data_IF_476029780959
#
_entry.id   IF_476029780959
#
_cell.length_a   1.000
_cell.length_b   1.000
_cell.length_c   1.000
_cell.angle_alpha   90.00
_cell.angle_beta   90.00
_cell.angle_gamma   90.00
#
_symmetry.space_group_name_H-M   'P 1'
#
loop_
_entity.id
_entity.type
_entity.pdbx_description
1 polymer ?
#
# COMPACT_ATOMS: atom_id res chain seq x y z
N UNK A 1 13.30 17.11 -8.54
CA UNK A 1 13.05 17.68 -7.24
C UNK A 1 11.96 17.24 -6.38
N UNK A 2 10.32 17.50 -7.22
CA UNK A 2 9.50 17.61 -6.63
C UNK A 2 9.15 15.66 -6.00
N UNK A 3 9.79 14.88 -6.54
CA UNK A 3 9.85 13.61 -6.17
C UNK A 3 10.52 13.66 -4.86
N UNK A 4 12.07 13.81 -4.68
CA UNK A 4 12.71 13.74 -3.65
C UNK A 4 12.49 14.51 -2.31
N UNK A 5 11.40 15.64 -2.10
CA UNK A 5 10.39 16.32 -1.58
C UNK A 5 9.21 15.52 -1.26
N UNK A 6 8.70 14.74 -1.97
CA UNK A 6 7.49 14.11 -1.70
C UNK A 6 7.58 12.54 -0.85
N UNK A 7 8.99 12.24 -0.83
CA UNK A 7 9.67 11.36 -0.15
C UNK A 7 10.34 11.61 1.36
N UNK A 8 10.81 12.92 1.20
CA UNK A 8 12.09 13.20 2.55
C UNK A 8 10.81 13.91 3.18
N UNK A 9 10.09 14.84 2.50
CA UNK A 9 9.08 15.93 3.63
C UNK A 9 7.88 14.53 4.99
N UNK A 10 7.65 13.62 4.37
CA UNK A 10 6.87 13.23 5.25
C UNK A 10 7.59 12.27 6.21
N UNK A 11 8.96 11.58 6.12
CA UNK A 11 9.85 11.65 6.98
C UNK A 11 9.90 12.50 8.15
N UNK A 12 9.68 13.62 7.76
CA UNK A 12 10.29 15.09 9.00
C UNK A 12 8.71 15.33 9.56
N UNK A 13 7.49 14.93 8.93
CA UNK A 13 6.33 14.99 9.46
C UNK A 13 5.83 13.97 10.01
N UNK A 14 6.55 12.84 9.89
CA UNK A 14 5.99 11.72 10.59
C UNK A 14 6.25 11.68 11.77
N UNK A 15 5.47 10.92 13.09
CA UNK A 15 5.45 10.74 14.74
C UNK A 15 7.19 10.86 14.86
N UNK A 16 7.94 10.20 14.21
CA UNK A 16 9.16 9.80 14.65
C UNK A 16 9.98 11.49 14.14
N UNK A 17 9.93 11.67 13.12
CA UNK A 17 10.80 12.43 12.47
C UNK A 17 10.46 14.08 13.20
N UNK A 18 8.72 14.09 13.35
CA UNK A 18 8.56 15.17 14.03
C UNK A 18 8.85 15.59 15.30
N UNK A 19 9.04 14.18 16.06
CA UNK A 19 9.68 14.11 17.84
C UNK A 19 10.87 14.59 17.47
N UNK A 20 11.94 14.12 16.59
CA UNK A 20 13.35 14.21 16.55
C UNK A 20 13.33 15.36 16.30
N UNK A 21 12.70 16.50 15.30
CA UNK A 21 12.74 18.05 15.42
C UNK A 21 12.26 18.50 16.82
N UNK A 22 11.47 18.07 17.63
CA UNK A 22 10.84 19.11 18.79
C UNK A 22 12.09 18.35 19.76
N UNK A 23 12.38 17.52 19.70
CA UNK A 23 13.83 17.41 20.82
C UNK A 23 14.66 18.44 20.32
N UNK A 24 14.84 17.99 19.01
CA UNK A 24 16.65 19.40 18.91
C UNK A 24 15.30 20.83 18.88
N UNK A 25 14.50 21.59 18.48
CA UNK A 25 14.34 23.09 18.85
C UNK A 25 14.82 22.99 20.10
N UNK A 26 14.04 22.04 21.32
CA UNK A 26 13.84 22.38 22.43
C UNK A 26 15.21 22.28 23.28
N UNK A 27 16.02 21.61 22.83
CA UNK A 27 17.35 21.26 23.44
C UNK A 27 18.46 22.79 23.12
N UNK A 28 18.53 23.18 21.81
CA UNK A 28 18.69 23.92 21.02
C UNK A 28 17.91 25.63 21.81
N UNK A 29 16.87 25.37 21.92
CA UNK A 29 16.29 26.86 22.60
C UNK A 29 15.86 26.77 24.19
N UNK A 30 16.55 25.52 24.72
CA UNK A 30 16.29 25.44 25.91
C UNK A 30 15.02 25.32 26.63
N UNK A 31 13.87 24.61 25.55
CA UNK A 31 12.52 24.97 25.96
C UNK A 31 11.84 23.60 26.30
N UNK A 32 11.09 23.40 26.86
CA UNK A 32 10.85 22.29 27.69
C UNK A 32 9.64 21.66 26.81
N UNK A 33 8.31 22.80 26.58
CA UNK A 33 7.26 22.62 25.68
C UNK A 33 7.60 22.09 24.33
N UNK A 34 8.72 21.82 23.71
CA UNK A 34 8.82 21.28 22.35
C UNK A 34 9.06 19.74 22.91
N UNK A 35 9.92 19.47 23.93
CA UNK A 35 10.62 18.29 24.58
C UNK A 35 9.14 17.49 24.94
N UNK A 36 8.06 17.88 25.96
CA UNK A 36 6.98 17.70 26.28
C UNK A 36 6.32 16.94 24.91
N UNK A 37 6.25 17.46 24.00
CA UNK A 37 5.23 18.00 22.71
C UNK A 37 5.68 16.38 22.32
N UNK A 38 7.08 16.29 22.27
CA UNK A 38 7.69 14.86 21.55
C UNK A 38 7.86 13.83 22.05
N UNK A 39 7.74 13.63 23.60
CA UNK A 39 7.59 12.76 24.52
C UNK A 39 5.88 12.53 24.23
N UNK A 40 5.13 13.42 23.93
CA UNK A 40 3.42 12.62 24.44
C UNK A 40 3.79 12.28 22.77
N UNK A 41 3.87 12.99 22.30
CA UNK A 41 3.75 12.63 20.36
C UNK A 41 4.65 10.96 20.03
N UNK A 42 5.73 10.85 20.92
CA UNK A 42 6.28 9.15 20.72
C UNK A 42 4.85 8.46 21.41
N UNK A 43 4.73 8.68 22.78
CA UNK A 43 4.26 7.91 23.48
C UNK A 43 2.66 7.57 23.13
N UNK A 44 1.85 8.34 22.64
CA UNK A 44 0.53 8.34 21.79
C UNK A 44 0.50 7.35 20.33
N UNK A 45 1.78 7.91 19.83
CA UNK A 45 2.04 7.10 18.29
C UNK A 45 2.06 5.57 18.82
N UNK A 46 2.82 5.47 19.61
CA UNK A 46 3.50 4.16 19.95
C UNK A 46 2.62 3.29 20.63
N UNK A 47 1.18 3.66 21.24
CA UNK A 47 0.04 2.64 21.92
C UNK A 47 -0.89 1.54 20.52
N UNK A 48 -0.78 0.81 20.40
CA UNK A 48 -1.56 -0.33 19.60
C UNK A 48 -2.86 0.19 19.78
N UNK A 49 -3.62 0.62 20.79
CA UNK A 49 -4.93 1.20 20.57
C UNK A 49 -5.12 2.32 19.59
N UNK A 50 -3.66 3.15 19.80
CA UNK A 50 -3.96 4.33 18.70
C UNK A 50 -3.66 3.68 17.24
N UNK A 51 -2.82 2.95 16.75
CA UNK A 51 -2.30 2.47 15.74
C UNK A 51 -3.57 1.53 15.09
N UNK A 52 -4.13 0.81 15.52
CA UNK A 52 -5.29 0.24 15.54
C UNK A 52 -6.60 0.49 15.18
N UNK A 53 -6.86 1.99 16.16
CA UNK A 53 -7.80 2.91 15.64
C UNK A 53 -7.86 3.57 14.51
N UNK A 54 -6.46 3.38 13.82
CA UNK A 54 -6.08 4.26 12.61
C UNK A 54 -6.48 3.42 11.57
N UNK A 55 -5.77 2.18 11.88
CA UNK A 55 -6.09 1.00 10.92
C UNK A 55 -7.51 1.09 10.92
N UNK A 56 -8.55 0.92 11.47
CA UNK A 56 -9.89 0.53 11.42
C UNK A 56 -10.41 2.04 10.55
N UNK A 57 -9.74 2.68 10.93
CA UNK A 57 -10.56 4.52 10.46
C UNK A 57 -10.18 3.74 8.50
N UNK A 58 -9.37 3.81 8.35
CA UNK A 58 -8.57 3.69 6.90
C UNK A 58 -9.17 2.42 6.26
N UNK A 59 -9.66 1.34 6.89
CA UNK A 59 -9.88 0.37 6.29
C UNK A 59 -11.32 -0.38 6.63
N UNK A 60 -11.94 1.11 7.26
CA UNK A 60 -13.45 0.69 7.69
C UNK A 60 -14.43 0.30 6.67
N UNK A 61 -14.45 1.24 5.45
CA UNK A 61 -15.43 0.59 4.81
C UNK A 61 -14.91 -0.46 3.30
N UNK A 62 -13.98 -0.94 3.89
CA UNK A 62 -13.70 -2.75 3.59
C UNK A 62 -13.59 -3.70 4.01
N UNK A 63 -14.10 -4.90 2.82
CA UNK A 63 -14.16 -6.82 4.06
C UNK A 63 -13.46 -7.14 2.61
N UNK A 64 -12.71 -8.41 3.82
CA UNK A 64 -12.07 -9.18 2.60
C UNK A 64 -13.17 -10.07 2.68
N UNK A 65 -13.39 -10.52 1.35
CA UNK A 65 -14.13 -11.44 0.63
C UNK A 65 -13.60 -12.65 -0.30
N UNK A 66 -13.98 -13.65 -0.70
CA UNK A 66 -13.53 -14.89 -1.48
C UNK A 66 -13.50 -14.22 -2.77
N UNK A 67 -12.14 -15.23 -3.90
CA UNK A 67 -12.34 -14.92 -5.45
C UNK A 67 -13.55 -15.09 -5.78
N UNK A 68 -14.56 -15.92 -5.35
CA UNK A 68 -15.68 -16.35 -5.65
C UNK A 68 -16.62 -15.67 -5.68
N UNK A 69 -16.56 -14.20 -5.52
CA UNK A 69 -17.88 -13.73 -5.06
C UNK A 69 -17.56 -12.13 -5.81
N UNK A 70 -16.11 -12.13 -6.15
CA UNK A 70 -15.49 -11.07 -7.10
C UNK A 70 -16.48 -11.18 -8.63
N UNK A 71 -17.06 -10.27 -9.57
CA UNK A 71 -17.94 -10.13 -10.57
C UNK A 71 -16.79 -10.16 -11.91
N UNK A 72 -16.94 -10.82 -12.90
CA UNK A 72 -16.15 -10.57 -14.45
C UNK A 72 -15.76 -9.25 -14.48
N UNK A 73 -14.72 -9.04 -15.18
CA UNK A 73 -14.33 -7.53 -15.51
C UNK A 73 -12.98 -7.99 -16.55
N UNK A 74 -12.75 -6.73 -17.41
CA UNK A 74 -11.53 -7.13 -18.37
C UNK A 74 -10.20 -7.61 -17.96
N UNK A 75 -9.94 -7.05 -16.59
CA UNK A 75 -8.62 -7.34 -16.59
C UNK A 75 -8.43 -6.90 -14.49
N UNK A 76 -7.46 -8.00 -14.20
CA UNK A 76 -6.97 -8.16 -12.73
C UNK A 76 -6.24 -7.15 -12.57
N UNK A 77 -6.10 -6.60 -11.60
CA UNK A 77 -4.92 -5.74 -11.86
C UNK A 77 -4.10 -5.23 -10.39
N UNK A 78 -3.30 -5.95 -10.21
CA UNK A 78 -2.17 -6.43 -8.84
C UNK A 78 -1.24 -4.73 -9.00
N UNK A 79 -1.46 -4.18 -7.86
CA UNK A 79 -0.53 -2.65 -7.55
C UNK A 79 0.53 -3.64 -6.55
N UNK A 80 1.79 -2.83 -6.91
CA UNK A 80 3.31 -3.63 -6.44
C UNK A 80 3.27 -2.83 -4.94
N UNK A 81 4.23 -3.68 -3.96
CA UNK A 81 4.79 -3.14 -2.36
C UNK A 81 4.37 -4.27 -2.01
N UNK A 82 4.88 -5.52 -2.48
CA UNK A 82 4.87 -6.86 -1.62
C UNK A 82 6.00 -8.05 -1.74
N UNK A 83 7.00 -7.47 -2.90
CA UNK A 83 7.82 -8.26 -3.14
C UNK A 83 9.30 -7.04 -3.17
N UNK A 84 10.72 -7.60 -2.76
CA UNK A 84 12.09 -7.35 -2.88
C UNK A 84 12.60 -8.34 -3.48
N UNK A 85 13.79 -8.02 -3.90
CA UNK A 85 14.95 -8.49 -4.52
C UNK A 85 16.04 -9.46 -2.70
N UNK A 86 16.31 -10.64 -3.14
CA UNK A 86 16.89 -10.89 -2.08
C UNK A 86 18.40 -10.71 -1.78
N UNK A 87 19.44 -9.92 -1.22
CA UNK A 87 20.53 -9.95 -1.27
C UNK A 87 21.35 -11.03 -1.84
N UNK A 88 22.55 -10.89 -2.44
CA UNK A 88 23.12 -11.33 -3.57
C UNK A 88 22.75 -11.67 -4.75
N UNK A 89 21.57 -12.51 -4.81
CA UNK A 89 21.54 -12.57 -6.21
C UNK A 89 19.61 -11.43 -6.52
N UNK A 90 19.70 -10.71 -7.41
CA UNK A 90 18.56 -9.86 -7.67
C UNK A 90 17.56 -10.96 -8.63
N UNK A 91 17.95 -12.16 -9.01
CA UNK A 91 16.74 -12.67 -9.98
C UNK A 91 15.72 -13.79 -8.20
N UNK A 92 16.48 -13.70 -7.17
CA UNK A 92 16.00 -14.59 -6.06
C UNK A 92 15.36 -12.88 -5.48
N UNK A 93 13.27 -12.98 -5.05
CA UNK A 93 13.22 -12.11 -4.12
C UNK A 93 11.95 -12.49 -3.25
N UNK A 94 12.38 -11.71 -2.25
CA UNK A 94 11.27 -13.00 -0.60
C UNK A 94 10.17 -10.99 -0.52
N UNK A 95 8.89 -11.67 0.14
CA UNK A 95 7.78 -11.27 0.34
C UNK A 95 7.78 -10.77 1.16
N UNK A 96 7.60 -9.21 1.02
CA UNK A 96 7.14 -8.36 2.22
C UNK A 96 5.21 -8.42 2.25
N UNK A 97 4.77 -8.99 1.45
CA UNK A 97 3.05 -8.49 1.57
C UNK A 97 2.74 -9.82 0.24
N UNK A 98 2.58 -11.13 0.78
CA UNK A 98 2.40 -11.95 -0.41
C UNK A 98 0.84 -11.54 -0.37
N UNK A 99 -0.17 -11.18 0.19
CA UNK A 99 -1.86 -11.20 -0.29
C UNK A 99 -2.37 -10.29 -1.25
N UNK A 100 -1.62 -9.30 -1.88
CA UNK A 100 -1.96 -8.71 -3.21
C UNK A 100 -1.78 -10.08 -4.45
N UNK A 101 -0.37 -10.41 -4.28
CA UNK A 101 0.04 -11.20 -5.33
C UNK A 101 -1.05 -12.70 -5.34
N UNK A 102 -1.36 -13.25 -4.22
CA UNK A 102 -2.00 -14.35 -4.05
C UNK A 102 -3.49 -14.13 -4.39
N UNK A 103 -4.28 -12.97 -4.36
CA UNK A 103 -5.24 -12.26 -4.36
C UNK A 103 -5.35 -12.65 -5.70
N UNK A 104 -4.42 -11.67 -6.50
CA UNK A 104 -4.75 -11.82 -7.81
C UNK A 104 -4.49 -13.13 -8.72
N UNK A 105 -3.45 -14.10 -8.04
CA UNK A 105 -3.44 -15.34 -8.34
C UNK A 105 -4.94 -15.85 -8.28
N UNK A 106 -6.03 -15.62 -7.37
CA UNK A 106 -6.68 -16.77 -6.82
C UNK A 106 -7.98 -15.97 -8.08
N UNK A 107 -8.09 -14.89 -8.14
CA UNK A 107 -8.98 -14.08 -8.80
C UNK A 107 -8.76 -14.91 -10.26
N UNK A 108 -7.55 -15.08 -10.89
CA UNK A 108 -7.58 -15.32 -12.29
C UNK A 108 -7.87 -16.60 -12.05
N UNK A 109 -7.43 -17.32 -11.54
CA UNK A 109 -7.87 -18.78 -11.06
C UNK A 109 -9.46 -19.20 -11.18
N UNK A 110 -10.37 -18.27 -10.38
CA UNK A 110 -11.47 -17.84 -10.37
C UNK A 110 -12.49 -17.75 -11.60
N UNK A 111 -11.42 -17.43 -12.87
CA UNK A 111 -11.89 -16.94 -13.94
C UNK A 111 -12.60 -15.18 -14.09
N UNK A 112 -12.11 -14.67 -12.98
CA UNK A 112 -12.72 -13.60 -12.98
C UNK A 112 -12.71 -12.59 -14.07
N UNK A 113 -11.48 -12.69 -14.69
CA UNK A 113 -11.03 -12.07 -15.70
C UNK A 113 -10.00 -12.76 -17.39
N UNK A 114 -9.66 -12.73 -17.83
CA UNK A 114 -9.35 -13.56 -19.20
C UNK A 114 -7.26 -12.48 -19.23
N UNK A 115 -7.66 -11.68 -18.27
CA UNK A 115 -5.84 -10.66 -18.01
C UNK A 115 -5.92 -10.38 -16.55
N UNK A 116 -4.26 -10.69 -16.29
CA UNK A 116 -3.65 -10.55 -14.80
C UNK A 116 -2.73 -9.72 -15.29
N UNK A 117 -2.83 -8.08 -14.36
CA UNK A 117 -1.58 -7.12 -14.80
C UNK A 117 -1.15 -6.30 -13.51
N UNK A 118 -0.28 -6.77 -13.63
CA UNK A 118 0.64 -6.11 -12.94
C UNK A 118 1.46 -4.32 -13.14
N UNK A 119 1.84 -3.72 -11.92
CA UNK A 119 2.68 -3.28 -11.97
C UNK A 119 3.83 -2.91 -11.67
N UNK A 120 5.06 -2.06 -12.26
CA UNK A 120 6.11 -2.15 -12.47
C UNK A 120 6.93 -1.01 -11.28
N UNK A 121 6.34 -1.41 -9.76
CA UNK A 121 7.05 -0.99 -9.07
C UNK A 121 8.22 -0.68 -8.72
N UNK A 122 9.16 0.18 -8.93
CA UNK A 122 10.49 0.73 -9.10
C UNK A 122 10.86 2.02 -8.16
N UNK A 123 12.04 1.83 -7.66
CA UNK A 123 12.14 3.23 -6.66
C UNK A 123 14.12 3.38 -7.43
N UNK A 124 13.63 4.79 -7.41
CA UNK A 124 14.84 5.39 -8.36
C UNK A 124 16.10 5.72 -6.91
N UNK A 125 15.94 5.56 -5.95
CA UNK A 125 16.59 5.43 -4.97
C UNK A 125 17.73 3.57 -5.47
N UNK A 126 16.96 3.15 -5.74
CA UNK A 126 17.71 1.57 -5.56
C UNK A 126 17.90 1.26 -7.21
N UNK A 127 19.25 1.59 -8.00
CA UNK A 127 18.90 1.69 -9.72
C UNK A 127 19.72 0.44 -9.70
N UNK A 128 19.17 -0.78 -10.99
CA UNK A 128 19.37 -1.85 -11.45
C UNK A 128 19.06 -2.86 -10.38
N UNK A 129 17.43 -2.57 -9.60
CA UNK A 129 16.26 -3.54 -9.04
C UNK A 129 15.82 -4.17 -10.19
N UNK A 130 15.48 -5.31 -10.00
CA UNK A 130 14.01 -5.93 -11.02
C UNK A 130 12.76 -5.07 -10.62
N UNK A 131 11.96 -4.93 -11.68
CA UNK A 131 10.90 -4.16 -11.55
C UNK A 131 9.89 -5.19 -10.65
N UNK A 132 9.63 -4.97 -9.52
CA UNK A 132 8.24 -5.78 -8.90
C UNK A 132 7.40 -6.59 -9.85
N UNK A 133 7.25 -6.30 -11.03
CA UNK A 133 5.78 -6.94 -11.75
C UNK A 133 6.50 -7.69 -12.56
N UNK A 134 7.71 -7.53 -12.56
CA UNK A 134 8.57 -8.63 -13.22
C UNK A 134 8.33 -9.84 -12.87
N UNK A 135 8.94 -9.56 -11.38
CA UNK A 135 9.10 -10.27 -10.48
C UNK A 135 7.76 -11.67 -10.17
N UNK A 136 6.62 -10.80 -10.03
CA UNK A 136 5.73 -11.61 -10.21
C UNK A 136 4.85 -12.11 -11.04
N UNK A 137 5.16 -11.39 -12.52
CA UNK A 137 5.36 -12.31 -13.78
C UNK A 137 5.64 -13.73 -13.48
N UNK A 138 7.45 -13.67 -13.48
CA UNK A 138 8.26 -15.20 -13.11
C UNK A 138 7.48 -16.20 -12.20
N UNK A 139 6.76 -15.51 -11.18
CA UNK A 139 6.02 -16.52 -10.16
C UNK A 139 5.26 -16.80 -10.82
N UNK A 140 4.28 -16.17 -11.14
CA UNK A 140 2.98 -16.76 -11.88
C UNK A 140 2.99 -18.36 -12.85
N UNK A 141 4.22 -17.75 -13.82
CA UNK A 141 4.92 -18.38 -14.69
C UNK A 141 5.44 -19.63 -14.04
N UNK A 142 5.96 -20.14 -12.94
CA UNK A 142 5.84 -21.31 -12.12
C UNK A 142 4.44 -21.41 -11.62
N UNK A 143 3.76 -20.64 -11.10
CA UNK A 143 2.51 -21.32 -10.98
C UNK A 143 1.87 -21.80 -12.38
N UNK A 144 2.04 -21.91 -13.34
CA UNK A 144 1.08 -22.41 -14.00
C UNK A 144 0.19 -21.41 -14.94
N UNK A 145 0.22 -19.95 -14.87
CA UNK A 145 -0.15 -18.53 -15.57
C UNK A 145 0.30 -19.00 -17.00
N UNK A 146 -0.01 -18.71 -18.10
CA UNK A 146 0.57 -18.65 -19.24
C UNK A 146 0.71 -16.86 -19.56
N UNK A 147 2.13 -17.09 -20.42
CA UNK A 147 2.41 -15.09 -20.44
C UNK A 147 1.83 -14.42 -21.38
N UNK A 148 0.84 -14.95 -22.08
CA UNK A 148 0.02 -14.40 -22.94
C UNK A 148 -1.00 -13.85 -22.23
N UNK A 149 -1.58 -14.72 -20.61
CA UNK A 149 -2.76 -14.19 -19.84
C UNK A 149 -1.75 -12.83 -19.13
N UNK A 150 -0.66 -12.56 -19.05
CA UNK A 150 0.23 -11.64 -17.96
C UNK A 150 0.46 -10.49 -18.50
N UNK A 151 0.73 -9.29 -18.04
CA UNK A 151 1.82 -8.24 -18.89
C UNK A 151 1.85 -7.49 -17.10
N UNK A 152 3.02 -7.06 -17.09
CA UNK A 152 3.46 -5.90 -16.71
C UNK A 152 3.97 -4.43 -16.98
N UNK A 153 3.41 -3.63 -15.88
CA UNK A 153 3.68 -2.12 -16.77
C UNK A 153 5.16 -1.85 -16.82
N UNK A 154 5.55 -1.08 -17.35
CA UNK A 154 7.34 -0.29 -17.39
C UNK A 154 7.38 -0.04 -15.90
N UNK A 155 8.36 1.00 -15.94
CA UNK A 155 9.24 1.20 -14.09
C UNK A 155 8.09 2.74 -14.03
N UNK A 156 7.64 2.35 -12.69
CA UNK A 156 6.92 3.48 -11.88
C UNK A 156 6.65 3.66 -10.53
N UNK A 157 6.64 4.70 -10.01
CA UNK A 157 7.46 5.51 -8.71
C UNK A 157 6.35 5.54 -7.63
N UNK A 158 4.97 5.78 -8.34
CA UNK A 158 3.54 6.17 -7.31
C UNK A 158 2.79 5.54 -8.28
N UNK A 159 2.04 5.77 -7.28
CA UNK A 159 0.49 5.16 -7.63
C UNK A 159 -0.46 5.92 -9.01
N UNK A 160 -0.02 7.03 -9.02
CA UNK A 160 -0.57 7.78 -10.16
C UNK A 160 -0.13 7.67 -11.67
N UNK A 161 1.37 7.15 -11.37
CA UNK A 161 2.03 6.57 -12.40
C UNK A 161 1.53 5.16 -12.82
N UNK A 162 1.10 3.79 -11.96
CA UNK A 162 0.98 3.12 -11.88
C UNK A 162 -0.41 3.25 -12.71
N UNK A 163 -1.30 3.96 -12.53
CA UNK A 163 -3.01 4.21 -12.78
C UNK A 163 -2.91 4.58 -14.47
N UNK A 164 -1.84 5.43 -14.51
CA UNK A 164 -2.07 6.06 -15.54
C UNK A 164 -1.21 4.64 -16.84
N UNK A 165 -0.25 4.18 -16.29
CA UNK A 165 0.11 3.01 -17.09
C UNK A 165 -0.86 1.71 -17.41
N UNK A 166 -1.49 1.44 -16.57
CA UNK A 166 -2.10 0.45 -16.95
C UNK A 166 -3.61 0.85 -17.63
N UNK A 167 -3.92 2.35 -17.80
CA UNK A 167 -4.80 3.07 -18.87
C UNK A 167 -3.68 2.94 -20.11
N UNK A 168 -2.65 2.45 -20.45
CA UNK A 168 -2.02 2.28 -21.68
C UNK A 168 -2.10 0.96 -22.16
N UNK A 169 -1.81 0.08 -20.80
CA UNK A 169 -2.06 -1.26 -21.45
C UNK A 169 -3.44 -1.76 -21.97
N UNK A 170 -4.35 -0.87 -21.63
CA UNK A 170 -5.98 -1.43 -21.48
C UNK A 170 -6.66 -0.79 -22.69
N UNK A 171 -5.93 0.52 -23.14
CA UNK A 171 -6.13 1.27 -24.73
C UNK A 171 -6.45 0.55 -25.56
N UNK A 172 -7.56 0.33 -26.10
CA UNK A 172 -8.37 -0.31 -27.27
C UNK A 172 -9.14 -1.79 -27.04
N UNK A 173 -9.17 -1.92 -26.05
CA UNK A 173 -9.99 -3.17 -25.61
C UNK A 173 -11.31 -2.70 -25.24
N UNK A 174 -11.79 -1.98 -24.48
CA UNK A 174 -12.66 -1.14 -24.21
C UNK A 174 -13.09 0.49 -24.40
N UNK A 175 -13.77 0.98 -24.36
CA UNK A 175 -14.15 2.64 -24.16
C UNK A 175 -14.12 3.03 -22.80
N UNK A 176 -14.44 2.40 -21.48
CA UNK A 176 -13.98 2.01 -20.32
C UNK A 176 -13.97 0.81 -19.44
N UNK A 177 -12.91 0.55 -19.92
CA UNK A 177 -12.26 -0.89 -18.77
C UNK A 177 -12.50 -0.80 -17.74
N UNK A 178 -13.35 -2.22 -17.50
CA UNK A 178 -13.60 -2.73 -15.58
C UNK A 178 -12.32 -3.66 -15.59
N UNK A 179 -12.01 -3.12 -14.43
CA UNK A 179 -10.53 -3.62 -13.50
C UNK A 179 -10.84 -4.12 -12.07
N UNK A 180 -10.74 -5.42 -11.72
CA UNK A 180 -10.62 -5.56 -10.48
C UNK A 180 -9.25 -5.18 -9.70
N UNK A 181 -9.30 -4.48 -8.82
CA UNK A 181 -8.24 -3.44 -8.28
C UNK A 181 -7.48 -4.69 -6.87
N UNK A 182 -6.45 -4.96 -6.90
CA UNK A 182 -5.90 -5.57 -5.85
C UNK A 182 -5.04 -4.76 -5.20
N UNK A 183 -4.96 -4.30 -3.92
CA UNK A 183 -4.11 -3.43 -3.01
C UNK A 183 -4.30 -3.57 -1.70
N UNK A 184 -3.70 -2.93 -0.77
CA UNK A 184 -3.89 -3.49 0.90
C UNK A 184 -5.14 -2.21 1.06
N UNK A 185 -5.86 -3.04 1.67
CA UNK A 185 -6.86 -2.23 2.27
C UNK A 185 -6.86 -0.64 2.85
N UNK A 186 -6.02 -0.39 3.73
CA UNK A 186 -5.90 0.91 3.95
C UNK A 186 -5.37 1.51 2.70
N UNK A 187 -4.75 1.09 1.82
CA UNK A 187 -4.66 1.62 0.12
C UNK A 187 -5.38 1.85 -0.25
N UNK A 188 -6.76 1.30 -0.92
CA UNK A 188 -7.29 1.14 -1.31
C UNK A 188 -7.97 2.46 -2.21
N UNK A 189 -8.74 2.95 -1.59
CA UNK A 189 -9.78 4.22 -1.27
C UNK A 189 -9.04 5.29 -2.21
N UNK A 190 -7.47 5.54 -2.04
CA UNK A 190 -6.34 6.92 -3.03
C UNK A 190 -6.21 5.87 -4.12
N UNK A 191 -6.07 4.34 -4.23
CA UNK A 191 -5.65 4.01 -5.49
C UNK A 191 -6.84 3.79 -6.44
N UNK A 192 -7.98 3.46 -5.76
CA UNK A 192 -9.23 3.39 -6.84
C UNK A 192 -9.86 5.08 -7.29
N UNK A 193 -9.71 5.89 -6.50
CA UNK A 193 -9.71 6.99 -7.00
C UNK A 193 -8.75 7.78 -7.90
N UNK A 194 -7.19 7.15 -7.86
CA UNK A 194 -6.73 7.23 -9.11
C UNK A 194 -6.79 6.88 -10.24
N UNK A 195 -7.05 5.19 -10.40
CA UNK A 195 -7.34 4.88 -11.23
C UNK A 195 -8.83 5.42 -11.85
N UNK A 196 -10.20 5.80 -10.91
CA UNK A 196 -10.90 5.88 -11.66
C UNK A 196 -10.99 7.46 -12.52
N UNK A 197 -9.66 8.34 -12.18
CA UNK A 197 -9.53 9.66 -12.69
C UNK A 197 -8.83 9.40 -14.14
N UNK A 198 -8.40 8.18 -14.43
CA UNK A 198 -7.81 7.52 -15.49
C UNK A 198 -9.00 6.98 -16.23
N UNK A 199 -10.31 7.09 -16.18
CA UNK A 199 -11.06 6.62 -17.16
C UNK A 199 -11.57 5.12 -17.13
N UNK A 200 -10.77 4.48 -16.06
CA UNK A 200 -11.33 3.15 -15.57
C UNK A 200 -12.41 3.11 -14.84
N UNK A 201 -13.14 2.18 -15.27
CA UNK A 201 -14.36 1.49 -13.87
C UNK A 201 -13.67 0.82 -13.04
N UNK A 202 -13.65 1.05 -11.89
CA UNK A 202 -12.51 0.38 -10.71
C UNK A 202 -13.65 -0.36 -10.01
N UNK A 203 -13.41 -2.04 -9.56
CA UNK A 203 -14.25 -2.73 -8.96
C UNK A 203 -12.55 -3.18 -7.45
N UNK A 204 -13.06 -2.46 -6.30
CA UNK A 204 -12.12 -2.86 -5.31
C UNK A 204 -12.23 -4.26 -5.14
N UNK A 205 -11.08 -4.77 -4.89
CA UNK A 205 -10.37 -5.96 -3.75
C UNK A 205 -9.47 -5.88 -3.30
N UNK A 206 -9.95 -5.14 -2.01
CA UNK A 206 -8.91 -4.74 -0.56
C UNK A 206 -8.67 -6.11 -0.24
N UNK A 207 -6.89 -5.99 -0.08
CA UNK A 207 -6.46 -7.31 0.85
C UNK A 207 -5.40 -6.44 1.68
N UNK A 208 -4.73 -7.54 2.18
CA UNK A 208 -3.69 -6.75 3.28
C UNK A 208 -4.22 -5.96 4.20
N UNK A 209 -5.42 -6.59 5.29
CA UNK A 209 -5.71 -5.55 6.26
C UNK A 209 -4.63 -5.58 7.62
N UNK A 210 -4.55 -4.72 8.24
CA UNK A 210 -3.71 -4.45 9.28
C UNK A 210 -4.46 -4.18 10.81
N UNK A 211 -5.67 -3.84 9.83
CA UNK A 211 -6.94 -3.76 11.71
C UNK A 211 -7.12 -5.03 11.88
N UNK A 212 -6.52 -5.05 13.39
CA UNK A 212 -7.40 -6.52 14.22
C UNK A 212 -9.04 -6.66 13.90
N UNK A 213 -9.95 -7.65 13.23
CA UNK A 213 -10.57 -8.16 13.49
C UNK A 213 -12.15 -7.84 14.35
N UNK A 214 -13.18 -7.62 14.55
CA UNK A 214 -14.05 -6.83 15.50
C UNK A 214 -14.14 -8.42 16.40
N UNK A 215 -14.05 -9.28 15.62
CA UNK A 215 -14.32 -10.46 16.56
C UNK A 215 -12.88 -11.23 17.06
N UNK A 216 -11.67 -10.37 17.35
CA UNK A 216 -10.71 -10.78 18.42
C UNK A 216 -10.99 -9.83 19.52
N UNK A 217 -12.01 -9.46 19.81
CA UNK A 217 -12.64 -8.55 21.06
C UNK A 217 -12.38 -6.78 21.01
N UNK A 218 -12.49 -6.68 21.97
CA UNK A 218 -12.37 -4.97 22.35
C UNK A 218 -11.13 -4.60 22.68
N UNK A 219 -10.55 -4.28 21.52
CA UNK A 219 -8.70 -3.49 21.37
C UNK A 219 -8.77 -2.63 22.86
N UNK A 220 -9.34 -1.62 23.50
CA UNK A 220 -9.29 -0.98 25.04
C UNK A 220 -9.18 -2.29 26.10
N UNK A 221 -9.81 -3.26 26.02
CA UNK A 221 -9.94 -4.46 26.94
C UNK A 221 -8.45 -5.21 27.02
N UNK A 222 -7.77 -5.08 26.10
CA UNK A 222 -6.31 -5.51 25.79
C UNK A 222 -5.54 -4.64 26.16
N UNK A 223 -4.54 -5.10 27.90
CA UNK A 223 -3.77 -4.21 28.37
C UNK A 223 -2.67 -4.15 27.43
N UNK A 224 -2.03 -5.15 26.61
CA UNK A 224 -1.10 -4.98 25.65
C UNK A 224 -1.15 -4.02 24.78
N UNK A 225 -2.46 -3.28 23.70
CA UNK A 225 -2.56 -2.35 23.45
C UNK A 225 -2.43 -0.93 24.11
N UNK A 226 -2.03 -0.65 25.14
CA UNK A 226 -1.83 0.72 26.34
C UNK A 226 -0.37 0.03 26.50
N UNK A 227 0.70 -0.67 25.89
CA UNK A 227 1.84 -0.38 26.13
C UNK A 227 2.64 -0.02 24.74
N UNK A 228 3.44 0.68 24.89
CA UNK A 228 4.38 1.35 24.09
C UNK A 228 5.06 0.54 23.41
N UNK A 229 5.03 0.62 22.07
CA UNK A 229 5.76 -0.60 21.08
C UNK A 229 6.33 0.38 19.89
N UNK A 230 7.35 -0.31 19.41
CA UNK A 230 8.54 0.18 18.05
C UNK A 230 6.89 -0.32 16.88
N UNK A 231 6.50 -1.62 16.72
CA UNK A 231 5.38 -1.83 16.04
C UNK A 231 4.41 -0.94 15.64
N UNK A 232 3.76 -0.74 17.12
CA UNK A 232 2.51 0.20 16.94
C UNK A 232 3.50 1.52 16.69
N UNK A 233 3.89 2.31 16.29
CA UNK A 233 4.99 3.59 16.28
C UNK A 233 4.88 3.30 15.11
N UNK A 234 5.38 2.12 13.93
CA UNK A 234 5.77 1.84 12.99
C UNK A 234 4.00 1.94 12.20
N UNK A 235 3.03 1.81 12.43
CA UNK A 235 1.99 1.17 12.17
C UNK A 235 0.96 2.67 11.85
N UNK A 236 1.33 3.67 13.21
CA UNK A 236 1.02 4.57 13.08
C UNK A 236 1.46 5.92 12.29
N UNK A 237 2.84 5.24 12.21
CA UNK A 237 3.44 6.18 10.69
C UNK A 237 3.11 5.95 9.33
N UNK A 238 2.69 4.43 9.22
CA UNK A 238 2.19 4.03 8.01
C UNK A 238 0.82 4.39 7.58
N UNK A 239 -0.02 4.56 8.57
CA UNK A 239 -1.21 5.17 8.64
C UNK A 239 -1.50 6.81 8.25
N UNK A 240 -0.58 7.18 9.15
CA UNK A 240 -0.81 8.52 9.20
C UNK A 240 0.34 8.98 7.40
N UNK A 241 0.95 8.41 6.72
CA UNK A 241 1.44 8.45 5.80
C UNK A 241 0.35 8.38 4.82
N UNK A 242 -0.36 7.43 4.62
CA UNK A 242 -1.19 7.27 3.98
C UNK A 242 -2.41 8.51 3.87
N UNK A 243 -2.84 8.62 5.07
CA UNK A 243 -3.60 10.33 5.19
C UNK A 243 -3.28 11.25 4.44
N UNK A 244 -1.82 11.28 4.70
CA UNK A 244 -1.29 12.63 3.85
C UNK A 244 -0.64 12.47 2.08
N UNK A 245 -0.84 11.33 2.03
CA UNK A 245 -1.20 10.85 0.55
C UNK A 245 -2.94 11.40 0.23
N UNK A 246 -3.43 10.97 0.70
CA UNK A 246 -5.14 11.41 0.65
C UNK A 246 -4.84 12.21 1.00
N UNK A 247 -4.46 13.42 1.33
CA UNK A 247 -4.77 14.90 1.29
C UNK A 247 -4.21 15.52 -0.23
N UNK A 248 -2.86 14.61 -0.30
CA UNK A 248 -2.42 15.48 -1.05
C UNK A 248 -2.85 14.88 -2.46
N UNK A 249 -3.48 14.30 -2.95
CA UNK A 249 -4.43 13.53 -3.82
C UNK A 249 -6.03 14.12 -3.67
N UNK A 250 -6.37 14.89 -2.97
CA UNK A 250 -7.41 15.22 -2.34
C UNK A 250 -8.49 13.70 -2.36
N UNK A 251 -8.55 13.21 -1.98
CA UNK A 251 -9.13 11.69 -1.44
C UNK A 251 -9.67 11.53 -0.64
N UNK A 252 -10.99 11.76 -0.31
CA UNK A 252 -11.77 11.67 0.93
C UNK A 252 -12.83 10.66 0.72
#
# INVERSE_FOLDING_TARGET
>A
MLYWLSKLLPLAVLPLGLALLLLLVGLIGRWRWPVITAILLLWICSLGVVSQTLWRWLESPWQRRPASEATQVDAIVVLSGGRHPAPGNSQVSEWNDPDRFLAGLDLYRAGKAPRLLFTGGASTFRPGQPQEGELYSREDQLLGITAEAMASTPPVVNTAEEAVAIQRLLRGHASAPKVLLVTSAFHMRRAQRLFEQQGLVVEPFPVDFQARGKWAGDLWRDPTQWIPTASALDNSSRSLRELLGRLVYRVW
#
